data_IF_369262762648
#
_entry.id   IF_369262762648
#
_cell.length_a   1.000
_cell.length_b   1.000
_cell.length_c   1.000
_cell.angle_alpha   90.00
_cell.angle_beta   90.00
_cell.angle_gamma   90.00
#
_symmetry.space_group_name_H-M   'P 1'
#
loop_
_entity.id
_entity.type
_entity.pdbx_description
1 polymer ?
#
# COMPACT_ATOMS: atom_id res chain seq x y z
N UNK A 1 -18.24 17.29 7.68
CA UNK A 1 -19.17 16.43 7.31
C UNK A 1 -20.78 17.32 6.62
N UNK A 2 -20.98 16.96 5.34
CA UNK A 2 -21.73 18.08 5.10
C UNK A 2 -23.25 17.19 4.45
N UNK A 3 -22.93 15.68 5.17
CA UNK A 3 -24.32 14.93 4.83
C UNK A 3 -24.71 14.60 6.15
N UNK A 4 -25.92 14.43 6.28
CA UNK A 4 -27.07 13.44 7.12
C UNK A 4 -26.29 11.63 6.97
N UNK A 5 -26.65 11.01 7.63
CA UNK A 5 -26.34 9.83 7.50
C UNK A 5 -24.89 9.02 7.55
N UNK A 6 -25.38 7.59 7.48
CA UNK A 6 -24.06 6.51 7.62
C UNK A 6 -23.24 6.38 5.69
N UNK A 7 -22.34 6.51 5.78
CA UNK A 7 -21.33 6.06 4.56
C UNK A 7 -20.98 4.86 5.52
N UNK A 8 -21.00 3.74 4.23
CA UNK A 8 -20.34 2.07 4.11
C UNK A 8 -18.97 2.43 3.65
N UNK A 9 -17.82 1.75 4.42
CA UNK A 9 -16.69 2.04 3.98
C UNK A 9 -16.19 0.61 3.88
N UNK A 10 -16.09 0.36 2.59
CA UNK A 10 -15.68 -1.54 2.21
C UNK A 10 -14.18 -1.31 2.48
N UNK A 11 -13.41 -2.11 3.33
CA UNK A 11 -11.77 -2.42 2.71
C UNK A 11 -11.59 -3.36 3.19
N UNK A 12 -10.70 -3.68 2.21
CA UNK A 12 -9.93 -5.47 2.47
C UNK A 12 -8.96 -5.90 3.25
N UNK A 13 -8.39 -4.90 4.24
CA UNK A 13 -7.74 -4.81 5.05
C UNK A 13 -7.98 -4.46 6.55
N UNK A 14 -8.06 -5.17 7.70
CA UNK A 14 -7.85 -4.86 9.11
C UNK A 14 -7.12 -3.53 9.81
N UNK A 15 -5.86 -3.97 9.21
CA UNK A 15 -4.82 -3.08 9.55
C UNK A 15 -5.06 -1.36 9.18
N UNK A 16 -5.65 -1.30 7.90
CA UNK A 16 -5.75 0.09 7.15
C UNK A 16 -7.12 0.23 7.92
N UNK A 17 -7.91 -0.01 8.02
CA UNK A 17 -9.34 0.33 8.70
C UNK A 17 -8.77 0.49 10.10
N UNK A 18 -8.06 -0.12 10.59
CA UNK A 18 -7.60 -0.01 12.37
C UNK A 18 -6.89 1.63 12.26
N UNK A 19 -6.48 2.28 11.36
CA UNK A 19 -5.49 2.86 11.40
C UNK A 19 -6.41 4.16 10.84
N UNK A 20 -7.02 4.31 10.31
CA UNK A 20 -8.38 5.38 9.51
C UNK A 20 -8.99 5.58 10.81
N UNK A 21 -9.48 4.68 11.48
CA UNK A 21 -10.85 4.83 12.25
C UNK A 21 -9.80 5.16 13.51
N UNK A 22 -8.53 4.77 13.81
CA UNK A 22 -7.97 5.76 14.77
C UNK A 22 -7.60 7.16 14.55
N UNK A 23 -7.33 7.32 13.39
CA UNK A 23 -7.58 8.67 13.13
C UNK A 23 -8.83 9.94 12.94
N UNK A 24 -9.98 8.67 12.56
CA UNK A 24 -11.07 9.09 12.30
C UNK A 24 -11.95 9.64 13.70
N UNK A 25 -11.35 8.65 14.87
CA UNK A 25 -12.15 9.17 16.36
C UNK A 25 -11.26 10.40 16.81
N UNK A 26 -9.56 10.21 16.59
CA UNK A 26 -8.75 11.20 17.57
C UNK A 26 -9.78 13.25 16.56
N UNK A 27 -10.42 12.85 15.21
CA UNK A 27 -10.91 13.73 14.71
C UNK A 27 -12.25 14.04 15.35
N UNK A 28 -12.79 13.17 16.34
CA UNK A 28 -14.22 13.04 16.49
C UNK A 28 -15.38 12.91 15.55
N UNK A 29 -14.73 12.05 15.00
CA UNK A 29 -15.83 11.56 14.06
C UNK A 29 -16.39 10.01 14.25
N UNK A 30 -17.77 9.99 14.46
CA UNK A 30 -18.25 9.01 15.08
C UNK A 30 -18.17 7.67 14.11
N UNK A 31 -17.30 6.46 14.41
CA UNK A 31 -16.39 5.60 13.42
C UNK A 31 -17.03 4.09 13.97
N UNK A 32 -17.82 3.65 13.84
CA UNK A 32 -17.84 2.18 13.68
C UNK A 32 -16.79 0.91 12.60
N UNK A 33 -16.83 -0.07 13.67
CA UNK A 33 -16.50 -1.20 12.51
C UNK A 33 -16.69 -2.91 12.78
N UNK A 34 -17.75 -3.33 11.87
CA UNK A 34 -18.08 -4.85 12.03
C UNK A 34 -16.58 -5.83 11.29
N UNK A 35 -15.91 -6.69 12.34
CA UNK A 35 -14.88 -7.64 11.40
C UNK A 35 -14.71 -8.77 12.08
N UNK A 36 -14.17 -9.89 11.96
CA UNK A 36 -14.16 -10.81 12.37
C UNK A 36 -13.51 -11.50 13.77
N UNK A 37 -12.75 -9.82 14.25
CA UNK A 37 -12.39 -9.83 15.60
C UNK A 37 -13.74 -8.81 16.25
N UNK A 38 -15.01 -8.48 15.88
CA UNK A 38 -15.40 -7.31 17.39
C UNK A 38 -16.23 -8.57 17.53
N UNK A 39 -16.22 -7.77 19.02
CA UNK A 39 -16.57 -8.70 20.45
C UNK A 39 -18.22 -8.44 20.26
N UNK A 40 -18.97 -9.86 20.40
CA UNK A 40 -20.61 -9.82 20.70
C UNK A 40 -21.01 -8.56 21.06
N UNK A 41 -20.37 -7.96 22.09
CA UNK A 41 -21.37 -7.28 22.51
C UNK A 41 -21.09 -5.41 22.04
N UNK A 42 -19.90 -5.10 21.28
CA UNK A 42 -20.13 -4.16 20.72
C UNK A 42 -20.56 -4.52 19.19
N UNK A 43 -20.73 -5.83 18.57
CA UNK A 43 -21.13 -5.88 17.44
C UNK A 43 -22.91 -5.79 17.61
N UNK A 44 -23.49 -5.97 18.59
CA UNK A 44 -24.55 -5.72 19.21
C UNK A 44 -25.01 -4.32 18.74
N UNK A 45 -24.16 -3.56 19.89
CA UNK A 45 -24.69 -2.55 20.04
C UNK A 45 -24.37 -0.99 18.95
N UNK A 46 -23.82 -1.57 18.01
CA UNK A 46 -23.16 -1.02 16.78
C UNK A 46 -24.63 -1.38 15.91
N UNK A 47 -25.27 -2.75 15.60
CA UNK A 47 -26.22 -2.95 15.01
C UNK A 47 -27.82 -1.72 15.82
N UNK A 48 -27.82 -1.90 17.02
CA UNK A 48 -28.99 -1.62 17.38
C UNK A 48 -28.97 -0.22 17.36
N UNK A 49 -27.15 0.92 17.18
CA UNK A 49 -27.56 2.10 16.89
C UNK A 49 -28.00 2.67 15.06
N UNK A 50 -27.93 0.91 14.35
CA UNK A 50 -27.67 1.11 13.03
C UNK A 50 -29.22 1.08 12.41
N UNK A 51 -29.91 0.15 13.24
CA UNK A 51 -31.46 0.72 13.23
C UNK A 51 -32.59 1.24 13.98
N UNK A 52 -31.51 2.10 14.52
CA UNK A 52 -32.15 3.34 15.44
C UNK A 52 -32.92 4.12 14.50
N UNK A 53 -33.32 4.58 13.81
CA UNK A 53 -33.77 5.40 12.98
C UNK A 53 -33.10 6.74 12.58
N UNK A 54 -32.00 6.96 13.63
CA UNK A 54 -30.82 8.42 13.72
C UNK A 54 -29.62 7.52 14.39
N UNK A 55 -29.34 6.83 13.30
CA UNK A 55 -27.63 6.40 14.06
C UNK A 55 -26.73 7.36 13.97
N UNK A 56 -26.08 7.40 15.34
CA UNK A 56 -24.93 7.94 15.35
C UNK A 56 -23.40 7.78 14.83
N UNK A 57 -23.66 6.53 14.70
CA UNK A 57 -22.72 6.25 13.57
C UNK A 57 -22.56 6.73 11.95
N UNK A 58 -21.51 7.58 12.05
CA UNK A 58 -21.41 8.27 10.48
C UNK A 58 -20.45 7.69 9.59
N UNK A 59 -19.25 6.65 9.65
CA UNK A 59 -18.95 5.82 8.93
C UNK A 59 -18.89 4.28 9.37
N UNK A 60 -18.98 3.66 8.82
CA UNK A 60 -19.24 1.94 9.45
C UNK A 60 -17.89 1.19 8.45
N UNK A 61 -16.69 1.04 8.72
CA UNK A 61 -16.22 -0.41 8.13
C UNK A 61 -16.41 -1.73 8.18
N UNK A 62 -15.82 -1.97 7.38
CA UNK A 62 -16.84 -3.33 6.98
C UNK A 62 -15.58 -3.90 5.46
N UNK A 63 -15.35 -5.30 5.90
CA UNK A 63 -14.78 -5.74 5.01
C UNK A 63 -15.92 -6.40 3.75
N UNK A 64 -15.26 -6.70 2.40
CA UNK A 64 -15.62 -7.16 1.31
C UNK A 64 -16.18 -8.46 2.30
N UNK A 65 -16.22 -9.71 2.56
CA UNK A 65 -16.50 -10.72 2.80
C UNK A 65 -17.65 -10.69 3.72
N UNK A 66 -17.72 -9.52 4.83
CA UNK A 66 -18.78 -9.06 5.55
C UNK A 66 -19.93 -8.23 5.24
N UNK A 67 -19.76 -7.63 3.67
CA UNK A 67 -21.11 -7.46 3.11
C UNK A 67 -21.74 -8.44 2.21
N UNK A 68 -21.12 -9.83 2.46
CA UNK A 68 -21.63 -10.89 0.98
C UNK A 68 -22.72 -11.83 2.07
N UNK A 69 -22.46 -11.13 3.30
CA UNK A 69 -23.09 -12.15 4.57
C UNK A 69 -24.62 -11.44 4.81
N UNK A 70 -25.83 -11.95 4.22
CA UNK A 70 -27.41 -11.76 4.03
C UNK A 70 -27.90 -11.13 5.50
N UNK A 71 -27.16 -11.22 6.64
CA UNK A 71 -27.85 -10.66 7.47
C UNK A 71 -27.39 -9.35 7.44
N UNK A 72 -25.94 -8.49 6.72
CA UNK A 72 -25.27 -7.30 6.73
C UNK A 72 -26.55 -6.99 5.52
N UNK A 73 -26.83 -7.43 4.61
CA UNK A 73 -27.68 -6.96 3.54
C UNK A 73 -28.85 -6.95 3.72
N UNK A 74 -29.23 -7.69 4.33
CA UNK A 74 -30.84 -7.43 5.43
C UNK A 74 -30.98 -6.16 6.23
N UNK A 75 -29.58 -5.60 6.84
CA UNK A 75 -29.41 -4.50 8.14
C UNK A 75 -29.36 -3.45 7.14
N UNK A 76 -28.84 -3.45 6.03
CA UNK A 76 -28.24 -2.50 5.19
C UNK A 76 -29.71 -1.76 4.44
N UNK A 77 -30.74 -2.97 3.99
CA UNK A 77 -32.11 -2.28 3.61
C UNK A 77 -32.77 -2.16 4.35
N UNK A 78 -32.37 -1.83 5.97
CA UNK A 78 -33.60 -1.57 6.62
C UNK A 78 -32.79 0.06 6.83
N UNK A 79 -31.39 0.38 6.91
CA UNK A 79 -30.82 1.88 7.14
C UNK A 79 -31.13 2.35 5.56
N UNK A 80 -31.08 1.59 4.49
CA UNK A 80 -31.65 2.57 3.55
C UNK A 80 -32.98 2.99 3.16
N UNK A 81 -34.12 2.28 4.19
CA UNK A 81 -35.64 2.62 4.01
C UNK A 81 -36.08 3.33 4.94
N UNK A 82 -34.83 3.58 6.11
CA UNK A 82 -35.00 4.82 7.20
C UNK A 82 -33.99 5.95 6.45
N UNK A 83 -33.93 6.13 5.41
CA UNK A 83 -32.95 7.15 4.80
C UNK A 83 -31.80 7.54 5.21
N UNK A 84 -31.25 6.59 5.56
CA UNK A 84 -29.53 6.94 6.56
C UNK A 84 -29.03 6.20 6.10
N UNK A 85 -29.06 5.56 4.56
CA UNK A 85 -27.96 4.93 3.91
C UNK A 85 -27.33 6.56 3.01
N UNK A 86 -26.38 6.96 3.52
CA UNK A 86 -25.66 8.74 2.42
C UNK A 86 -24.87 7.94 1.57
N UNK A 87 -23.95 6.71 1.34
CA UNK A 87 -23.41 6.43 0.30
C UNK A 87 -22.25 5.15 0.82
N UNK A 88 -22.07 4.42 -0.10
CA UNK A 88 -20.89 3.72 -0.07
C UNK A 88 -19.43 4.06 -0.89
N UNK A 89 -18.65 3.60 0.11
CA UNK A 89 -17.03 3.90 -0.50
C UNK A 89 -16.34 2.40 -0.14
N UNK A 90 -15.91 2.28 -1.21
CA UNK A 90 -15.03 1.29 -2.19
C UNK A 90 -13.74 1.51 -1.68
N UNK A 91 -13.16 1.12 -1.09
CA UNK A 91 -11.04 1.61 -1.27
C UNK A 91 -10.57 0.33 -1.48
N UNK A 92 -9.37 0.44 -2.51
CA UNK A 92 -8.74 -0.58 -2.80
C UNK A 92 -9.37 -1.52 -3.85
N UNK A 93 -10.43 -0.20 -4.85
CA UNK A 93 -11.13 -1.08 -5.69
C UNK A 93 -10.59 -1.87 -6.62
N UNK A 94 -9.21 -1.51 -6.71
CA UNK A 94 -8.68 -2.53 -8.39
C UNK A 94 -8.45 -4.05 -7.35
N UNK A 95 -9.22 -4.42 -6.53
CA UNK A 95 -9.23 -5.94 -6.05
C UNK A 95 -10.17 -6.15 -6.88
N UNK A 96 -11.58 -5.35 -7.29
CA UNK A 96 -12.26 -6.19 -8.21
C UNK A 96 -11.96 -6.86 -9.45
N UNK A 97 -10.60 -6.33 -10.18
CA UNK A 97 -9.96 -6.63 -11.06
C UNK A 97 -9.54 -8.03 -11.16
N UNK A 98 -9.31 -8.90 -12.05
CA UNK A 98 -8.44 -10.28 -12.22
C UNK A 98 -7.16 -9.44 -12.67
N UNK A 99 -7.42 -8.57 -13.41
CA UNK A 99 -6.06 -7.81 -14.32
C UNK A 99 -5.49 -6.97 -13.15
N UNK A 100 -6.07 -6.78 -11.44
CA UNK A 100 -5.31 -6.01 -10.34
C UNK A 100 -4.40 -7.42 -10.03
N UNK A 101 -3.30 -6.75 -9.26
CA UNK A 101 -2.38 -7.82 -8.27
C UNK A 101 -2.38 -7.80 -7.04
N UNK A 102 -3.51 -7.51 -6.57
CA UNK A 102 -4.77 -8.18 -5.80
C UNK A 102 -5.79 -8.14 -5.39
N UNK A 103 -6.51 -9.16 -6.84
CA UNK A 103 -8.03 -9.99 -6.38
C UNK A 103 -8.45 -10.39 -5.43
N UNK A 104 -8.99 -10.07 -5.43
CA UNK A 104 -10.33 -10.76 -4.58
C UNK A 104 -11.76 -11.19 -4.60
N UNK A 105 -12.10 -12.17 -4.43
CA UNK A 105 -13.24 -12.65 -5.20
C UNK A 105 -14.48 -12.12 -4.33
N UNK A 106 -14.35 -11.65 -3.30
CA UNK A 106 -15.24 -11.25 -2.27
C UNK A 106 -15.95 -9.59 -2.37
N UNK A 107 -15.01 -9.09 -3.53
CA UNK A 107 -15.34 -7.92 -3.78
C UNK A 107 -16.04 -7.58 -5.14
N UNK A 108 -16.60 -8.47 -5.86
CA UNK A 108 -17.25 -8.99 -7.20
C UNK A 108 -19.09 -9.00 -6.39
N UNK A 109 -19.38 -9.70 -5.52
CA UNK A 109 -19.99 -9.31 -3.99
C UNK A 109 -20.95 -8.08 -4.15
N UNK A 110 -19.62 -7.10 -4.29
CA UNK A 110 -20.41 -5.83 -4.06
C UNK A 110 -21.16 -4.86 -5.09
N UNK A 111 -21.05 -5.15 -6.31
CA UNK A 111 -22.40 -4.95 -7.08
C UNK A 111 -23.81 -5.00 -6.51
N UNK A 112 -24.23 -6.00 -5.56
CA UNK A 112 -25.33 -6.08 -4.84
C UNK A 112 -25.97 -4.30 -4.52
N UNK A 113 -24.54 -3.52 -3.69
CA UNK A 113 -25.22 -2.32 -3.53
C UNK A 113 -25.41 -1.52 -4.54
N UNK A 114 -25.38 -1.34 -5.75
CA UNK A 114 -25.87 -0.62 -6.73
C UNK A 114 -27.16 -1.37 -7.35
N UNK A 115 -26.99 -2.43 -7.16
CA UNK A 115 -28.63 -3.24 -7.68
C UNK A 115 -29.65 -3.16 -6.82
N UNK A 116 -29.38 -3.04 -5.70
CA UNK A 116 -30.38 -3.11 -4.34
C UNK A 116 -30.77 -1.55 -3.85
N UNK A 117 -29.48 -0.35 -4.20
CA UNK A 117 -29.60 0.67 -3.79
C UNK A 117 -29.19 1.76 -4.88
N UNK A 118 -29.79 1.61 -6.14
CA UNK A 118 -29.12 2.57 -7.44
C UNK A 118 -28.98 3.82 -7.28
N UNK A 119 -29.70 4.50 -6.63
CA UNK A 119 -29.79 6.05 -6.00
C UNK A 119 -28.84 6.25 -4.74
N UNK A 120 -27.98 5.76 -4.05
CA UNK A 120 -26.91 5.87 -3.33
C UNK A 120 -26.00 6.05 -4.04
N UNK A 121 -24.81 7.15 -4.07
CA UNK A 121 -23.91 7.31 -4.36
C UNK A 121 -22.97 6.31 -4.23
N UNK A 122 -21.82 5.95 -5.19
CA UNK A 122 -21.07 4.87 -4.92
C UNK A 122 -19.38 5.48 -5.13
N UNK A 123 -18.47 5.53 -4.43
CA UNK A 123 -17.30 6.09 -4.35
C UNK A 123 -16.24 4.85 -4.39
N UNK A 124 -15.37 5.01 -5.40
CA UNK A 124 -14.13 4.09 -5.55
C UNK A 124 -13.04 4.85 -5.77
N UNK A 125 -12.20 4.37 -4.77
CA UNK A 125 -10.51 4.64 -4.67
C UNK A 125 -9.78 3.25 -4.89
N UNK A 126 -8.65 3.81 -5.38
CA UNK A 126 -7.40 3.22 -5.79
C UNK A 126 -6.71 3.71 -6.54
N UNK A 127 -5.10 3.33 -5.72
CA UNK A 127 -4.27 4.11 -6.04
C UNK A 127 -3.04 3.86 -7.50
N UNK A 128 -3.73 2.23 -8.04
CA UNK A 128 -3.32 1.33 -8.85
C UNK A 128 -4.29 1.00 -10.19
N UNK A 129 -5.07 2.26 -10.97
CA UNK A 129 -6.30 2.22 -12.04
C UNK A 129 -5.62 1.66 -13.41
N UNK A 130 -5.36 0.87 -14.08
CA UNK A 130 -5.10 0.83 -15.39
C UNK A 130 -6.38 1.06 -16.30
N UNK A 131 -6.05 1.34 -17.30
CA UNK A 131 -8.05 1.82 -18.21
C UNK A 131 -8.38 0.31 -17.44
N UNK A 132 -7.61 -0.86 -17.84
CA UNK A 132 -8.60 -2.17 -17.62
C UNK A 132 -9.22 -2.55 -16.28
N UNK A 133 -8.33 -2.32 -15.25
CA UNK A 133 -8.94 -2.22 -14.07
C UNK A 133 -10.08 -1.10 -14.20
N UNK A 134 -10.06 0.21 -14.82
CA UNK A 134 -10.84 1.13 -14.63
C UNK A 134 -12.46 0.54 -14.94
N UNK A 135 -11.92 -0.24 -16.16
CA UNK A 135 -13.20 -0.98 -16.96
C UNK A 135 -14.03 -2.34 -16.17
N UNK A 136 -13.29 -2.95 -15.61
CA UNK A 136 -13.69 -4.14 -14.65
C UNK A 136 -13.94 -3.43 -13.56
N UNK A 137 -13.81 -2.21 -12.52
CA UNK A 137 -14.25 -1.66 -11.39
C UNK A 137 -15.93 -1.04 -11.81
N UNK A 138 -16.06 -0.62 -13.17
CA UNK A 138 -17.41 0.35 -13.64
C UNK A 138 -18.50 -1.08 -14.15
N UNK A 139 -17.33 -2.25 -14.81
CA UNK A 139 -18.81 -3.22 -15.12
C UNK A 139 -19.50 -4.26 -14.20
N UNK A 140 -18.30 -4.61 -13.70
CA UNK A 140 -18.59 -5.73 -11.59
C UNK A 140 -19.37 -4.99 -11.19
N UNK A 141 -19.34 -3.75 -11.15
CA UNK A 141 -20.25 -2.78 -10.33
C UNK A 141 -21.35 -2.05 -10.34
N UNK A 142 -21.52 -2.60 -11.87
CA UNK A 142 -22.92 -2.16 -12.22
C UNK A 142 -23.13 -0.81 -12.14
N UNK A 143 -21.82 0.24 -12.42
CA UNK A 143 -21.82 1.78 -12.14
C UNK A 143 -22.48 2.05 -13.99
N UNK A 144 -22.86 3.28 -13.68
CA UNK A 144 -23.67 4.27 -14.95
C UNK A 144 -22.24 4.75 -15.61
N UNK A 145 -21.61 4.65 -16.68
CA UNK A 145 -20.98 5.42 -17.24
C UNK A 145 -21.48 6.69 -17.76
N UNK A 146 -22.66 6.79 -17.71
CA UNK A 146 -23.01 8.31 -18.18
C UNK A 146 -23.31 9.40 -16.92
N UNK A 147 -23.18 9.17 -15.71
CA UNK A 147 -23.50 9.57 -14.89
C UNK A 147 -21.96 9.60 -14.19
N UNK A 148 -20.77 8.82 -14.39
CA UNK A 148 -19.61 8.44 -14.18
C UNK A 148 -18.69 9.77 -13.98
N UNK A 149 -18.69 10.55 -12.34
CA UNK A 149 -17.22 11.18 -12.88
C UNK A 149 -15.86 10.67 -12.10
N UNK A 150 -14.79 11.16 -13.04
CA UNK A 150 -13.77 10.33 -12.96
C UNK A 150 -12.81 11.47 -12.21
N UNK A 151 -11.97 11.22 -11.32
CA UNK A 151 -11.16 12.41 -10.90
C UNK A 151 -9.97 11.24 -11.13
N UNK A 152 -8.80 11.70 -11.88
CA UNK A 152 -7.43 11.33 -11.85
C UNK A 152 -6.61 12.60 -11.46
N UNK A 153 -5.33 11.58 -10.15
CA UNK A 153 -4.13 12.60 -9.88
C UNK A 153 -3.02 11.95 -10.59
N UNK A 154 -1.99 13.26 -11.25
CA UNK A 154 -0.93 12.76 -11.88
C UNK A 154 -0.29 11.84 -10.82
N UNK A 155 -0.14 10.68 -11.53
CA UNK A 155 1.18 9.54 -10.98
C UNK A 155 2.53 9.68 -10.28
N UNK A 156 3.30 11.05 -11.16
CA UNK A 156 4.41 11.83 -11.03
C UNK A 156 4.10 11.96 -9.75
N UNK A 157 5.26 11.67 -9.25
CA UNK A 157 6.22 11.93 -7.42
C UNK A 157 7.59 12.67 -7.93
N UNK A 158 7.37 13.84 -7.65
CA UNK A 158 8.89 14.58 -8.46
C UNK A 158 9.64 14.90 -7.21
N UNK A 159 9.21 14.27 -6.10
CA UNK A 159 9.79 14.12 -4.74
C UNK A 159 10.28 12.91 -4.49
N UNK A 160 10.20 11.79 -5.14
CA UNK A 160 10.59 10.38 -5.40
C UNK A 160 11.77 10.69 -6.33
N UNK A 161 13.09 9.85 -5.50
CA UNK A 161 13.99 9.86 -6.32
C UNK A 161 14.24 8.54 -6.99
N UNK A 162 14.48 7.54 -8.26
CA UNK A 162 14.03 6.27 -8.80
C UNK A 162 15.74 5.89 -9.25
N UNK A 163 16.41 4.91 -8.48
CA UNK A 163 17.44 4.46 -8.66
C UNK A 163 17.38 2.83 -8.78
N UNK A 164 18.02 2.38 -10.12
CA UNK A 164 18.28 0.70 -9.73
C UNK A 164 20.30 0.62 -10.13
N UNK A 165 20.28 -0.20 -9.29
CA UNK A 165 21.46 -0.40 -8.41
C UNK A 165 21.75 -1.87 -9.19
N UNK A 166 22.87 -1.81 -10.24
CA UNK A 166 22.87 -3.45 -10.26
C UNK A 166 23.85 -4.08 -9.52
N UNK A 167 23.87 -5.30 -9.38
CA UNK A 167 24.65 -5.92 -8.14
C UNK A 167 25.25 -7.26 -8.63
N UNK A 168 25.77 -7.92 -9.02
CA UNK A 168 26.52 -9.34 -8.89
C UNK A 168 25.62 -10.41 -7.34
N UNK A 169 25.72 -11.62 -7.97
CA UNK A 169 25.19 -12.43 -6.72
C UNK A 169 26.74 -12.90 -6.26
N UNK A 170 27.76 -12.73 -6.73
CA UNK A 170 29.05 -12.93 -6.39
C UNK A 170 29.23 -11.47 -5.20
N UNK A 171 29.12 -10.56 -5.37
CA UNK A 171 29.48 -9.41 -4.36
C UNK A 171 28.16 -9.36 -3.15
N UNK A 172 28.88 -8.75 -1.70
CA UNK A 172 27.92 -8.51 -1.31
C UNK A 172 27.65 -6.99 -1.52
N UNK A 173 26.61 -7.11 -2.04
CA UNK A 173 25.75 -5.50 -2.03
C UNK A 173 25.66 -4.76 -0.77
N UNK A 174 25.52 -5.16 0.69
CA UNK A 174 25.43 -4.68 1.80
C UNK A 174 26.05 -3.31 1.95
N UNK A 175 27.24 -3.72 1.68
CA UNK A 175 28.72 -2.31 2.04
C UNK A 175 28.46 -1.21 1.67
N UNK A 176 27.94 -1.67 0.30
CA UNK A 176 27.55 -0.33 -0.83
C UNK A 176 26.21 0.24 0.32
N UNK A 177 25.33 -0.06 0.43
CA UNK A 177 23.76 0.19 0.96
C UNK A 177 24.32 0.88 1.91
N UNK A 178 25.25 0.44 3.11
CA UNK A 178 25.69 0.71 4.39
C UNK A 178 26.33 1.94 4.60
N UNK A 179 27.15 2.02 3.08
CA UNK A 179 27.73 3.25 3.31
C UNK A 179 27.25 4.23 2.58
N UNK A 180 26.44 3.91 1.44
CA UNK A 180 25.30 5.03 0.95
C UNK A 180 24.50 5.45 2.35
N UNK A 181 23.51 4.82 3.16
CA UNK A 181 22.55 5.10 4.42
C UNK A 181 23.52 5.89 5.16
N UNK A 182 24.67 5.72 5.79
CA UNK A 182 25.63 6.40 6.44
C UNK A 182 25.98 7.79 6.45
N UNK A 183 26.33 7.60 4.83
CA UNK A 183 26.15 8.99 4.33
C UNK A 183 25.28 9.83 4.37
N UNK A 184 24.10 9.75 4.08
CA UNK A 184 22.55 10.51 4.07
C UNK A 184 22.30 10.46 5.55
N UNK A 185 22.77 9.96 6.61
CA UNK A 185 22.63 10.40 8.01
C UNK A 185 23.82 11.28 8.09
N UNK A 186 25.11 10.85 7.99
CA UNK A 186 25.66 12.67 8.25
C UNK A 186 25.53 13.77 7.87
N UNK A 187 25.22 13.74 6.24
CA UNK A 187 24.63 14.96 5.74
C UNK A 187 23.59 15.44 6.38
N UNK A 188 22.32 15.03 7.05
CA UNK A 188 21.32 14.95 7.65
C UNK A 188 21.86 15.71 9.16
N UNK A 189 22.81 15.18 9.33
CA UNK A 189 22.97 15.54 10.72
C UNK A 189 24.29 16.96 10.71
N UNK A 190 24.56 16.85 9.93
CA UNK A 190 25.65 18.26 9.46
C UNK A 190 25.05 19.34 8.67
N UNK A 191 23.97 19.05 8.47
CA UNK A 191 22.88 20.42 8.21
C UNK A 191 22.69 21.15 9.17
N UNK A 192 22.89 22.57 9.49
CA UNK A 192 22.60 23.30 10.60
C UNK A 192 20.78 23.16 10.67
N UNK A 193 20.68 23.65 9.57
CA UNK A 193 19.15 24.36 9.19
C UNK A 193 18.04 22.98 8.92
N UNK A 194 18.65 21.71 8.76
CA UNK A 194 17.43 20.62 8.16
C UNK A 194 17.55 20.19 10.34
N UNK A 195 18.75 20.51 10.71
CA UNK A 195 18.88 19.76 12.13
C UNK A 195 17.88 20.49 13.09
N UNK A 196 17.65 21.82 12.95
CA UNK A 196 16.50 22.42 13.68
C UNK A 196 15.40 22.33 13.39
N UNK A 197 15.08 21.86 11.86
CA UNK A 197 13.66 21.77 11.67
C UNK A 197 12.93 20.19 12.18
N UNK A 198 14.39 19.85 12.34
CA UNK A 198 14.23 18.06 12.78
C UNK A 198 13.54 18.63 14.59
N UNK A 199 14.49 19.10 14.84
CA UNK A 199 14.36 19.50 16.63
C UNK A 199 12.79 19.74 16.99
N UNK A 200 12.56 20.94 15.71
CA UNK A 200 11.11 21.34 16.13
C UNK A 200 10.05 20.37 15.94
N UNK A 201 10.22 19.44 15.46
CA UNK A 201 9.63 18.21 14.89
C UNK A 201 9.44 17.15 15.50
N UNK A 202 10.39 17.15 17.00
CA UNK A 202 10.55 16.31 17.68
C UNK A 202 11.26 14.48 17.26
N UNK A 203 11.99 15.10 15.77
CA UNK A 203 12.07 13.79 15.04
C UNK A 203 13.88 14.17 15.12
N UNK A 204 14.32 13.11 15.51
CA UNK A 204 16.02 12.98 15.94
C UNK A 204 16.65 13.14 14.36
N UNK A 205 17.93 13.96 14.49
CA UNK A 205 18.40 14.44 13.31
C UNK A 205 19.17 13.08 12.65
N UNK A 206 19.35 12.21 13.79
CA UNK A 206 20.14 10.41 13.37
C UNK A 206 19.79 9.72 12.70
N UNK A 207 17.98 9.97 12.94
CA UNK A 207 17.17 9.09 12.13
C UNK A 207 16.34 9.29 10.72
N UNK A 208 16.76 8.15 9.87
CA UNK A 208 16.30 8.46 8.55
C UNK A 208 15.76 7.03 8.27
N UNK A 209 14.37 7.73 8.51
CA UNK A 209 13.60 6.21 8.55
C UNK A 209 13.19 5.74 7.24
N UNK A 210 13.03 4.42 7.10
CA UNK A 210 12.90 3.06 5.85
C UNK A 210 12.70 2.75 5.92
N UNK A 211 12.24 1.79 4.71
CA UNK A 211 11.93 0.25 4.18
C UNK A 211 12.65 -0.29 3.55
N UNK A 212 12.89 -1.51 3.51
CA UNK A 212 13.70 -2.55 3.29
C UNK A 212 12.69 -3.47 2.89
N UNK A 213 12.65 -4.08 1.64
CA UNK A 213 11.60 -4.78 1.01
C UNK A 213 12.63 -6.35 0.51
N UNK A 214 12.38 -7.22 1.34
CA UNK A 214 12.79 -8.62 1.35
C UNK A 214 11.90 -9.50 0.48
N UNK A 215 12.44 -11.26 -0.62
CA UNK A 215 11.31 -11.54 -0.75
C UNK A 215 10.90 -12.80 0.45
N UNK A 216 11.70 -13.20 1.15
CA UNK A 216 11.90 -14.34 2.26
C UNK A 216 11.96 -13.66 3.38
N UNK A 217 11.19 -14.25 4.48
CA UNK A 217 10.97 -14.27 5.78
C UNK A 217 12.55 -14.20 6.54
N UNK A 218 13.28 -15.15 6.02
CA UNK A 218 15.11 -15.22 6.20
C UNK A 218 15.70 -14.32 6.17
N UNK A 219 15.43 -13.99 4.78
CA UNK A 219 16.11 -12.50 4.61
C UNK A 219 16.24 -11.45 4.98
N UNK A 220 14.65 -11.04 5.47
CA UNK A 220 14.17 -9.68 6.41
C UNK A 220 15.06 -10.17 7.89
N UNK A 221 14.61 -11.26 8.14
CA UNK A 221 15.69 -11.51 10.00
C UNK A 221 17.22 -10.89 10.08
N UNK A 222 17.61 -11.45 8.81
CA UNK A 222 19.16 -11.70 8.48
C UNK A 222 19.68 -10.27 8.49
N UNK A 223 18.97 -9.39 7.58
CA UNK A 223 18.86 -8.34 7.01
C UNK A 223 19.07 -7.28 8.27
N UNK A 224 17.93 -7.33 8.88
CA UNK A 224 17.49 -6.18 10.11
C UNK A 224 18.60 -6.82 11.03
N UNK A 225 19.30 -8.41 11.53
CA UNK A 225 19.99 -8.12 12.38
C UNK A 225 21.31 -8.13 12.46
N UNK A 226 22.34 -7.74 10.67
CA UNK A 226 23.09 -6.90 10.13
C UNK A 226 23.08 -5.44 10.58
N UNK A 227 22.49 -4.93 10.01
CA UNK A 227 21.73 -3.22 10.25
C UNK A 227 21.91 -3.49 11.65
N UNK A 228 21.70 -3.89 12.78
CA UNK A 228 21.27 -3.67 14.10
C UNK A 228 23.12 -3.94 14.65
N UNK A 229 23.56 -4.65 13.98
CA UNK A 229 24.97 -5.24 14.50
C UNK A 229 26.34 -3.95 13.95
N UNK A 230 25.61 -3.23 12.88
CA UNK A 230 26.15 -2.29 12.15
C UNK A 230 25.56 -0.81 12.87
N UNK A 231 24.75 -0.74 14.07
CA UNK A 231 24.77 0.55 14.89
C UNK A 231 23.41 1.03 14.09
N UNK A 232 22.50 0.52 13.29
CA UNK A 232 21.33 0.74 12.28
C UNK A 232 20.29 0.31 13.56
N UNK A 233 19.12 1.24 13.55
CA UNK A 233 18.13 0.79 14.64
C UNK A 233 17.33 0.23 13.46
N UNK A 234 17.49 -1.86 13.16
CA UNK A 234 16.25 -2.01 12.39
C UNK A 234 15.24 -3.11 13.10
N UNK A 235 14.33 -3.28 12.56
CA UNK A 235 13.73 -4.14 12.68
C UNK A 235 12.95 -5.19 12.05
N UNK A 236 12.74 -6.77 11.66
CA UNK A 236 12.14 -7.55 10.62
C UNK A 236 10.49 -7.29 10.71
N UNK A 237 9.87 -7.40 9.91
CA UNK A 237 8.47 -7.51 9.59
C UNK A 237 7.84 -8.63 8.24
N UNK A 238 7.72 -9.53 9.03
CA UNK A 238 6.38 -10.57 7.61
C UNK A 238 5.48 -11.22 8.43
N UNK A 239 4.88 -11.85 8.29
CA UNK A 239 3.42 -12.76 8.12
C UNK A 239 3.95 -13.94 9.21
N UNK A 240 5.01 -14.10 9.80
CA UNK A 240 5.30 -14.82 10.36
C UNK A 240 5.42 -14.79 11.91
N UNK A 241 6.04 -13.23 12.19
CA UNK A 241 5.86 -12.62 13.72
C UNK A 241 4.46 -12.96 14.18
N UNK A 242 5.02 -13.21 15.58
CA UNK A 242 3.07 -13.00 16.26
C UNK A 242 2.79 -11.11 16.45
N UNK A 243 1.94 -11.76 16.85
CA UNK A 243 0.84 -10.00 17.09
C UNK A 243 1.63 -9.10 17.52
N UNK A 244 1.65 -8.95 19.01
CA UNK A 244 2.56 -8.33 19.28
C UNK A 244 3.69 -7.85 18.91
N UNK A 245 4.53 -8.59 18.51
CA UNK A 245 5.77 -8.28 17.51
C UNK A 245 5.73 -7.22 16.40
N UNK A 246 4.67 -7.84 15.79
CA UNK A 246 4.23 -6.97 15.04
C UNK A 246 3.25 -5.08 14.89
N UNK A 247 2.92 -5.30 15.92
CA UNK A 247 2.42 -4.18 16.80
C UNK A 247 3.76 -3.21 17.29
N UNK A 248 4.71 -3.89 17.87
CA UNK A 248 5.29 -3.03 18.40
C UNK A 248 6.61 -2.59 17.48
N UNK A 249 6.70 -3.13 16.61
CA UNK A 249 7.79 -2.80 15.55
C UNK A 249 6.96 -2.01 14.85
N UNK A 250 5.91 -1.93 14.39
CA UNK A 250 5.08 -1.04 13.46
C UNK A 250 4.95 0.36 14.20
N UNK A 251 4.66 0.46 15.44
CA UNK A 251 4.35 1.45 16.79
C UNK A 251 5.82 2.21 16.81
N UNK A 252 6.53 1.69 17.11
CA UNK A 252 8.22 2.02 17.75
C UNK A 252 8.84 2.43 16.30
N UNK A 253 8.43 1.94 14.95
CA UNK A 253 8.74 2.66 13.81
C UNK A 253 8.16 4.10 13.43
N UNK A 254 6.34 4.15 13.53
CA UNK A 254 5.98 5.04 13.19
C UNK A 254 5.83 6.30 14.17
N UNK A 255 6.54 6.36 15.40
CA UNK A 255 6.79 7.19 16.33
C UNK A 255 8.20 7.25 16.28
N UNK A 256 9.13 6.98 15.56
CA UNK A 256 10.55 7.57 15.82
C UNK A 256 11.07 6.93 17.02
N UNK A 257 11.05 6.03 17.29
CA UNK A 257 11.58 5.33 18.43
C UNK A 257 12.93 4.65 17.73
N UNK A 258 13.92 5.04 18.87
CA UNK A 258 15.13 4.47 18.91
C UNK A 258 15.22 3.53 18.48
N UNK A 259 16.26 2.56 17.83
CA UNK A 259 16.44 1.36 17.79
C UNK A 259 15.45 0.74 16.92
N UNK A 260 14.38 1.63 15.79
CA UNK A 260 13.05 1.65 15.42
C UNK A 260 13.62 2.76 13.66
N UNK A 261 14.70 2.47 13.48
CA UNK A 261 14.81 3.57 12.17
C UNK A 261 14.33 3.05 11.00
N UNK A 262 14.56 2.07 10.60
CA UNK A 262 14.49 1.14 9.31
C UNK A 262 13.48 -0.33 9.85
N UNK A 263 12.50 -0.35 8.71
CA UNK A 263 11.80 -1.27 8.88
C UNK A 263 12.27 -2.86 7.51
N UNK A 264 12.89 -3.68 7.44
CA UNK A 264 13.41 -4.96 7.00
C UNK A 264 12.25 -5.85 6.32
N UNK A 265 11.11 -5.82 5.85
CA UNK A 265 10.27 -6.61 5.29
C UNK A 265 9.86 -7.09 4.20
N UNK A 266 8.96 -8.22 4.34
CA UNK A 266 8.12 -8.83 2.96
C UNK A 266 7.13 -7.82 2.71
N UNK A 267 6.65 -8.35 1.72
CA UNK A 267 5.21 -7.76 1.36
C UNK A 267 4.33 -7.84 2.17
N UNK A 268 4.19 -8.24 2.83
CA UNK A 268 3.28 -8.44 4.10
C UNK A 268 3.28 -7.08 5.21
N UNK A 269 4.59 -6.10 4.45
CA UNK A 269 4.56 -4.88 4.92
C UNK A 269 3.90 -3.76 3.90
N UNK A 270 2.45 -4.01 3.74
CA UNK A 270 1.76 -3.24 2.34
C UNK A 270 1.16 -2.39 3.05
N UNK A 271 -0.13 -2.86 2.82
CA UNK A 271 -1.31 -2.05 2.58
C UNK A 271 -1.93 -1.36 4.20
N UNK A 272 -2.12 -0.42 4.40
CA UNK A 272 -1.96 0.25 5.90
C UNK A 272 -0.89 1.04 6.54
N UNK A 273 0.37 1.04 5.92
CA UNK A 273 1.06 1.57 6.50
C UNK A 273 0.96 3.14 6.28
N UNK A 274 1.03 3.83 7.34
CA UNK A 274 0.87 5.36 6.78
C UNK A 274 1.94 6.28 7.59
N UNK A 275 2.52 6.51 7.45
CA UNK A 275 3.80 7.06 7.98
C UNK A 275 4.54 7.98 6.71
N UNK A 276 4.38 9.29 7.02
CA UNK A 276 4.60 10.79 6.20
C UNK A 276 6.22 10.64 5.81
N UNK A 277 6.85 10.56 6.81
CA UNK A 277 8.55 11.03 6.54
C UNK A 277 9.32 9.84 6.36
N UNK A 278 8.76 8.89 5.61
CA UNK A 278 9.82 7.99 4.86
C UNK A 278 10.66 8.26 4.42
N UNK A 279 11.95 8.22 4.43
CA UNK A 279 12.85 9.02 3.37
C UNK A 279 13.78 8.42 2.18
N UNK A 280 13.50 6.71 2.63
CA UNK A 280 14.07 6.10 1.78
C UNK A 280 13.12 4.31 1.37
N UNK A 281 13.27 3.92 0.02
CA UNK A 281 12.10 2.40 0.09
C UNK A 281 13.21 2.13 -0.59
N UNK A 282 14.14 1.28 -0.30
CA UNK A 282 14.65 -0.62 -0.95
C UNK A 282 14.11 -1.69 -1.36
N UNK A 283 14.49 -2.14 -2.50
CA UNK A 283 14.16 -3.48 -2.65
C UNK A 283 14.99 -4.16 -2.97
N UNK A 284 15.83 -4.89 -1.76
CA UNK A 284 16.68 -5.47 -1.85
C UNK A 284 17.09 -7.00 -2.59
N UNK A 285 16.23 -7.33 -3.70
CA UNK A 285 16.04 -8.38 -4.61
C UNK A 285 14.83 -7.56 -5.60
N UNK A 286 14.54 -7.51 -7.01
CA UNK A 286 13.33 -7.72 -7.88
C UNK A 286 12.17 -8.07 -7.10
N UNK A 287 11.10 -6.95 -7.62
CA UNK A 287 9.46 -7.50 -6.78
C UNK A 287 9.02 -8.57 -7.62
N UNK A 288 7.76 -8.90 -7.25
CA UNK A 288 7.28 -9.91 -8.23
C UNK A 288 6.34 -9.10 -9.15
N UNK A 289 6.00 -7.71 -9.40
CA UNK A 289 5.60 -7.38 -9.87
C UNK A 289 5.91 -5.64 -9.96
N UNK A 290 5.40 -5.19 -11.48
CA UNK A 290 5.37 -3.67 -11.31
C UNK A 290 5.01 -2.52 -10.86
N UNK A 291 3.65 -3.29 -10.56
CA UNK A 291 2.56 -2.63 -9.93
C UNK A 291 2.84 -2.23 -8.08
N UNK A 292 3.55 -4.16 -7.65
CA UNK A 292 3.61 -3.57 -6.21
C UNK A 292 4.97 -3.19 -6.32
N UNK A 293 6.04 -2.96 -7.11
CA UNK A 293 6.90 -1.97 -7.09
C UNK A 293 6.71 -0.32 -6.88
N UNK A 294 6.07 -0.16 -7.75
CA UNK A 294 5.38 1.18 -7.39
C UNK A 294 4.15 1.63 -6.53
N UNK A 295 3.46 0.77 -5.86
CA UNK A 295 2.94 0.90 -4.62
C UNK A 295 3.81 0.99 -3.57
N UNK A 296 4.79 -0.11 -3.38
CA UNK A 296 5.72 -0.04 -2.29
C UNK A 296 7.01 1.25 -2.26
N UNK A 297 7.41 1.44 -3.52
CA UNK A 297 8.28 2.75 -3.78
C UNK A 297 7.44 4.06 -3.24
N UNK A 298 6.12 3.83 -3.60
CA UNK A 298 4.95 4.99 -3.61
C UNK A 298 5.24 5.33 -1.52
N UNK A 299 5.50 4.85 -0.73
CA UNK A 299 5.38 4.95 0.62
C UNK A 299 6.51 5.64 1.27
N UNK A 300 7.34 5.93 0.55
CA UNK A 300 8.30 7.01 0.58
C UNK A 300 7.51 8.27 0.08
N UNK A 301 8.23 9.40 1.19
CA UNK A 301 8.00 10.61 0.85
C UNK A 301 6.58 11.26 0.87
N UNK A 302 5.74 10.97 1.86
CA UNK A 302 4.58 11.41 1.63
C UNK A 302 4.22 12.46 2.04
N UNK A 303 4.59 13.38 2.68
CA UNK A 303 5.17 14.59 3.56
C UNK A 303 5.68 15.31 1.97
N UNK A 304 5.46 14.98 0.82
CA UNK A 304 6.15 15.97 -0.19
C UNK A 304 7.64 16.22 -0.58
N UNK A 305 8.65 15.87 0.88
CA UNK A 305 10.05 15.85 1.02
C UNK A 305 10.61 14.58 0.34
N UNK A 306 11.65 15.24 -0.05
CA UNK A 306 13.10 14.54 -0.99
C UNK A 306 12.89 12.94 -0.29
N UNK A 307 12.89 11.83 -1.33
CA UNK A 307 13.09 10.69 -0.83
C UNK A 307 13.65 9.95 -1.89
N UNK A 308 14.20 8.52 -1.77
CA UNK A 308 15.33 7.68 -2.44
C UNK A 308 14.35 6.58 -2.67
N UNK A 309 13.86 5.90 -3.94
CA UNK A 309 13.89 4.24 -3.91
C UNK A 309 14.94 3.91 -4.74
N UNK A 310 15.21 3.00 -4.17
CA UNK A 310 16.02 2.20 -4.95
C UNK A 310 15.88 0.41 -5.15
N UNK A 311 16.21 -0.18 -6.44
CA UNK A 311 15.76 -1.02 -6.49
C UNK A 311 17.56 -1.73 -6.78
N UNK A 312 17.97 -2.71 -6.49
CA UNK A 312 18.95 -3.67 -6.26
C UNK A 312 18.57 -4.56 -7.25
N UNK A 313 19.01 -5.12 -8.57
CA UNK A 313 19.11 -6.04 -9.52
C UNK A 313 20.08 -6.41 -10.22
N UNK A 314 19.75 -8.02 -10.47
CA UNK A 314 20.86 -8.60 -10.72
C UNK A 314 19.87 -9.44 -11.92
N UNK A 315 20.35 -10.24 -12.93
CA UNK A 315 20.25 -10.96 -14.44
C UNK A 315 19.68 -12.40 -13.23
N UNK A 316 20.94 -12.42 -12.27
CA UNK A 316 20.19 -13.90 -11.40
C UNK A 316 19.29 -13.87 -10.85
N UNK A 317 18.97 -12.68 -9.75
CA UNK A 317 17.38 -12.33 -9.91
C UNK A 317 16.25 -12.34 -10.76
N UNK A 318 16.59 -11.99 -11.69
CA UNK A 318 15.53 -11.78 -12.68
C UNK A 318 14.90 -13.16 -13.25
N UNK A 319 16.38 -14.13 -13.76
CA UNK A 319 15.80 -15.50 -13.88
C UNK A 319 15.43 -16.39 -12.86
N UNK A 320 15.73 -16.22 -11.50
CA UNK A 320 15.44 -16.85 -9.96
C UNK A 320 13.26 -16.22 -10.01
N UNK A 321 13.09 -15.20 -10.19
CA UNK A 321 12.09 -14.26 -10.45
C UNK A 321 10.83 -15.09 -11.41
N UNK A 322 11.75 -15.37 -12.80
CA UNK A 322 11.04 -16.20 -13.74
C UNK A 322 10.78 -17.70 -13.28
N UNK A 323 11.77 -18.43 -13.03
CA UNK A 323 11.90 -19.65 -12.77
C UNK A 323 10.90 -20.10 -11.43
N UNK A 324 10.47 -19.04 -10.39
CA UNK A 324 9.50 -19.09 -9.26
C UNK A 324 8.29 -18.98 -9.66
N UNK A 325 7.87 -17.99 -10.90
CA UNK A 325 6.39 -17.84 -11.57
C UNK A 325 6.16 -18.94 -12.46
N UNK A 326 7.20 -19.74 -12.79
CA UNK A 326 7.03 -20.72 -13.66
C UNK A 326 6.55 -22.32 -12.87
N UNK A 327 7.63 -22.01 -11.50
CA UNK A 327 7.01 -23.43 -10.80
C UNK A 327 5.30 -23.50 -9.91
N UNK A 328 4.86 -21.76 -10.28
CA UNK A 328 3.58 -21.80 -9.44
C UNK A 328 2.71 -21.94 -10.12
N UNK A 329 2.89 -22.07 -11.48
CA UNK A 329 1.98 -22.92 -13.16
C UNK A 329 2.18 -24.25 -12.67
N UNK A 330 3.11 -24.47 -12.59
CA UNK A 330 3.35 -26.07 -12.60
C UNK A 330 2.70 -26.60 -11.73
N UNK A 331 2.38 -25.73 -10.00
CA UNK A 331 1.88 -26.63 -9.20
C UNK A 331 0.01 -26.72 -9.25
N UNK A 332 -0.50 -25.59 -10.48
CA UNK A 332 -2.33 -25.82 -10.03
C UNK A 332 -2.17 -26.95 -11.27
N UNK A 333 -2.47 -28.08 -11.40
CA UNK A 333 -2.88 -29.10 -11.93
C UNK A 333 -4.42 -28.64 -12.88
N UNK A 334 -4.81 -28.55 -13.81
CA UNK A 334 -5.60 -27.82 -14.57
C UNK A 334 -6.23 -26.30 -14.04
N UNK A 335 -5.75 -25.14 -13.81
CA UNK A 335 -5.69 -23.94 -14.16
C UNK A 335 -7.23 -23.65 -14.58
N UNK A 336 -8.14 -23.22 -13.86
CA UNK A 336 -9.26 -22.46 -15.26
C UNK A 336 -8.76 -21.28 -15.84
N UNK A 337 -9.66 -21.03 -16.78
CA UNK A 337 -9.25 -19.84 -17.50
C UNK A 337 -8.96 -19.04 -16.76
N UNK A 338 -9.85 -18.30 -15.95
CA UNK A 338 -9.35 -16.90 -14.84
C UNK A 338 -8.00 -17.39 -14.58
N UNK A 339 -7.61 -18.15 -14.16
CA UNK A 339 -6.09 -18.43 -13.25
C UNK A 339 -5.16 -18.25 -14.59
N UNK A 340 -5.03 -18.86 -15.26
CA UNK A 340 -4.33 -18.66 -16.53
C UNK A 340 -3.78 -17.76 -17.42
N UNK A 341 -5.09 -16.39 -17.65
CA UNK A 341 -5.10 -15.40 -17.65
C UNK A 341 -4.67 -14.11 -16.34
N UNK A 342 -4.28 -14.51 -15.00
CA UNK A 342 -4.09 -14.00 -14.13
C UNK A 342 -2.70 -14.00 -13.90
N UNK A 343 -2.41 -15.53 -14.53
CA UNK A 343 -0.78 -15.92 -14.76
C UNK A 343 0.11 -14.87 -15.78
N UNK A 344 -0.52 -14.77 -17.13
CA UNK A 344 -0.55 -14.38 -18.03
C UNK A 344 0.17 -12.99 -17.52
N UNK A 345 -1.07 -12.26 -17.11
CA UNK A 345 -0.68 -10.94 -16.38
C UNK A 345 0.16 -10.52 -15.40
N UNK A 346 0.65 -11.26 -14.45
CA UNK A 346 1.27 -11.27 -13.93
C UNK A 346 3.26 -11.50 -14.34
N UNK A 347 2.84 -12.30 -15.43
CA UNK A 347 4.37 -12.40 -16.28
C UNK A 347 4.41 -11.18 -17.51
N UNK A 348 3.38 -10.45 -17.83
CA UNK A 348 3.80 -9.05 -18.53
C UNK A 348 4.41 -8.40 -17.55
N UNK A 349 3.48 -7.91 -16.47
CA UNK A 349 3.69 -6.96 -15.35
C UNK A 349 5.54 -7.29 -14.76
N UNK A 350 6.19 -8.54 -14.54
CA UNK A 350 7.22 -9.02 -14.69
C UNK A 350 8.13 -8.89 -15.17
N UNK A 351 7.88 -8.78 -16.79
CA UNK A 351 8.76 -8.54 -17.99
C UNK A 351 8.86 -7.11 -18.08
N UNK A 352 7.22 -6.27 -17.88
CA UNK A 352 7.71 -4.75 -18.00
C UNK A 352 8.56 -3.99 -16.68
N UNK A 353 8.80 -4.69 -15.15
CA UNK A 353 9.72 -4.76 -14.44
C UNK A 353 10.91 -4.35 -15.03
N UNK A 354 11.86 -5.79 -15.53
CA UNK A 354 12.41 -6.29 -15.97
C UNK A 354 12.86 -5.57 -17.14
N UNK A 355 12.42 -5.07 -17.87
CA UNK A 355 12.27 -3.56 -18.99
C UNK A 355 12.68 -2.37 -18.53
N UNK A 356 12.34 -2.27 -17.57
CA UNK A 356 12.47 -0.74 -16.73
C UNK A 356 14.10 -0.83 -15.36
N UNK A 357 14.18 -1.92 -15.35
CA UNK A 357 15.40 -2.24 -14.86
C UNK A 357 16.52 -2.29 -15.25
N UNK A 358 16.53 -2.65 -16.77
CA UNK A 358 17.39 -3.13 -18.06
C UNK A 358 17.71 -1.70 -18.90
N UNK A 359 16.87 -0.79 -19.13
CA UNK A 359 16.75 0.39 -19.40
C UNK A 359 17.72 1.57 -18.92
N UNK A 360 18.15 2.31 -19.64
CA UNK A 360 19.30 3.51 -18.96
C UNK A 360 19.25 4.83 -19.81
N UNK A 361 18.68 4.47 -20.96
CA UNK A 361 18.30 5.79 -21.92
C UNK A 361 17.26 6.10 -21.10
N UNK A 362 16.25 6.52 -20.93
CA UNK A 362 15.10 6.77 -20.35
C UNK A 362 14.56 7.27 -18.88
N UNK A 363 13.79 8.39 -18.56
CA UNK A 363 13.54 9.07 -17.37
C UNK A 363 12.71 7.86 -16.82
N UNK A 364 13.36 7.15 -14.92
CA UNK A 364 12.91 6.40 -14.69
C UNK A 364 10.86 6.95 -14.52
N UNK A 365 11.06 8.27 -14.41
CA UNK A 365 9.62 8.72 -14.07
C UNK A 365 8.51 8.60 -14.99
N UNK A 366 9.14 8.55 -16.63
CA UNK A 366 8.48 8.44 -17.69
C UNK A 366 7.35 7.00 -17.95
N UNK A 367 7.92 6.04 -17.08
CA UNK A 367 7.25 4.68 -17.06
C UNK A 367 6.03 4.45 -16.07
N UNK A 368 6.33 5.28 -15.34
CA UNK A 368 4.94 5.30 -14.81
C UNK A 368 3.95 6.40 -15.12
N UNK A 369 4.45 7.38 -15.46
CA UNK A 369 3.22 8.58 -15.94
C UNK A 369 2.80 8.11 -17.65
N UNK A 370 3.52 7.31 -18.53
CA UNK A 370 3.20 7.00 -20.19
C UNK A 370 3.55 8.40 -20.66
N UNK A 371 4.29 9.21 -19.80
CA UNK A 371 4.93 10.68 -20.82
C UNK A 371 6.38 10.59 -20.75
N UNK A 372 6.73 10.62 -22.29
CA UNK A 372 8.25 10.96 -22.45
C UNK A 372 9.25 12.11 -22.24
N UNK A 373 8.41 12.94 -20.84
CA UNK A 373 8.78 13.86 -20.50
C UNK A 373 10.68 13.78 -19.63
N UNK A 374 11.20 14.26 -20.69
CA UNK A 374 12.70 14.28 -19.38
C UNK A 374 12.47 15.29 -18.58
N UNK A 375 12.05 15.48 -17.66
CA UNK A 375 12.60 16.48 -16.23
C UNK A 375 14.00 15.83 -16.20
N UNK A 376 14.39 17.12 -15.70
CA UNK A 376 15.97 17.18 -15.06
C UNK A 376 15.69 16.62 -13.85
N UNK A 377 16.61 16.26 -13.43
CA UNK A 377 16.63 15.75 -11.78
C UNK A 377 16.56 17.56 -11.27
N UNK A 378 15.69 17.52 -10.44
CA UNK A 378 16.15 18.61 -9.38
C UNK A 378 17.10 19.34 -8.96
N UNK A 379 17.45 20.32 -8.95
CA UNK A 379 18.92 21.07 -9.03
C UNK A 379 19.51 20.95 -7.64
N UNK A 380 18.75 20.69 -7.28
CA UNK A 380 19.38 19.98 -5.19
C UNK A 380 19.78 18.53 -5.54
N UNK A 381 19.42 17.90 -6.34
CA UNK A 381 20.31 16.47 -6.87
C UNK A 381 21.84 16.37 -7.48
N UNK A 382 21.98 17.47 -8.08
CA UNK A 382 23.37 17.47 -9.10
C UNK A 382 24.12 18.46 -7.79
N UNK A 383 24.01 19.05 -6.68
CA UNK A 383 25.21 20.13 -5.90
C UNK A 383 25.54 18.63 -4.90
N UNK A 384 24.91 17.63 -4.66
CA UNK A 384 25.77 16.45 -3.59
C UNK A 384 26.11 15.31 -3.90
N UNK A 385 26.69 15.12 -5.61
CA UNK A 385 27.57 14.27 -5.72
C UNK A 385 29.13 14.06 -5.36
#
# INVERSE_FOLDING_TARGET
>A
MVDYGITIVVSPLLALMNNQIAALRAASIQVATINGTTIPTVKNAILDDLKSGHPRTRLLYVTPEYCALDHFRRLIRIVYEQRELARIAVDEAHCISEWGHDFRPSFKELSFFKREFPDVPMICCTATATEQVRKDVITVLGLDEAKLKSFTMVTSRPNLHFEVRFKSDEEDHYDDFLRWLRGVQQRRANNPARFQELSQRSERPSNVPGIIYTLRRTDTEQLAARLQADGIGAKAYHAGLITEQKEDHLHGWVMNKEGYDVIVATTAFGMGIDKENVRFVVHWQIPKSFEGFYQEAGRAGRDGKASVCILYYSREDRDRASVMMQNEQGKQRNPGAQSQHAMIMRGKSLQALIGYCERVDTCRHSKFTGQNTIRRAPAWYLSET
#
